data_IF_297820396071
#
_entry.id   IF_297820396071
#
_cell.length_a   1.000
_cell.length_b   1.000
_cell.length_c   1.000
_cell.angle_alpha   90.00
_cell.angle_beta   90.00
_cell.angle_gamma   90.00
#
_symmetry.space_group_name_H-M   'P 1'
#
loop_
_entity.id
_entity.type
_entity.pdbx_description
1 polymer ?
#
# COMPACT_ATOMS: atom_id res chain seq x y z
N UNK A 1 -66.02 30.68 51.84
CA UNK A 1 -64.64 30.22 51.85
C UNK A 1 -64.53 29.45 50.72
N UNK A 2 -64.30 29.42 49.34
CA UNK A 2 -63.66 28.28 48.45
C UNK A 2 -62.65 28.83 48.04
N UNK A 3 -61.04 27.94 48.41
CA UNK A 3 -60.16 28.37 47.50
C UNK A 3 -59.74 27.58 46.05
N UNK A 4 -59.88 28.11 45.22
CA UNK A 4 -59.61 28.00 43.70
C UNK A 4 -58.38 27.82 43.64
N UNK A 5 -57.63 26.53 43.67
CA UNK A 5 -56.00 26.25 42.65
C UNK A 5 -55.95 26.47 41.08
N UNK A 6 -54.80 27.23 40.97
CA UNK A 6 -54.28 27.75 39.81
C UNK A 6 -53.59 26.47 39.61
N UNK A 7 -53.62 25.28 38.31
CA UNK A 7 -52.71 24.47 37.79
C UNK A 7 -52.00 25.37 36.33
N UNK A 8 -50.79 25.64 36.83
CA UNK A 8 -50.00 26.18 35.91
C UNK A 8 -49.51 24.79 34.80
N UNK A 9 -50.04 24.66 33.76
CA UNK A 9 -49.54 23.57 32.76
C UNK A 9 -47.89 24.38 32.32
N UNK A 10 -46.99 23.56 32.72
CA UNK A 10 -45.85 23.78 31.85
C UNK A 10 -45.43 22.72 30.20
N UNK A 11 -46.12 24.16 29.34
CA UNK A 11 -45.32 23.25 28.05
C UNK A 11 -44.07 22.96 27.76
N UNK A 12 -43.33 22.01 28.06
CA UNK A 12 -42.08 21.68 27.56
C UNK A 12 -41.78 21.66 25.89
N UNK A 13 -41.05 22.57 25.09
CA UNK A 13 -40.97 22.78 24.00
C UNK A 13 -39.70 21.61 23.80
N UNK A 14 -39.64 20.70 23.09
CA UNK A 14 -38.90 19.80 22.55
C UNK A 14 -38.38 20.27 21.78
N UNK A 15 -36.84 20.96 21.22
CA UNK A 15 -36.25 21.40 20.44
C UNK A 15 -35.20 20.12 20.13
N UNK A 16 -35.71 19.48 18.54
CA UNK A 16 -35.44 18.30 17.78
C UNK A 16 -33.98 19.38 17.17
N UNK A 17 -32.65 18.99 17.82
CA UNK A 17 -31.89 19.93 17.02
C UNK A 17 -31.31 18.49 15.63
N UNK A 18 -31.41 18.83 14.51
CA UNK A 18 -31.02 17.67 13.39
C UNK A 18 -29.80 18.24 13.48
N UNK A 19 -29.10 16.81 14.24
CA UNK A 19 -27.70 16.57 13.60
C UNK A 19 -27.23 16.41 12.47
N UNK A 20 -26.76 17.59 12.01
CA UNK A 20 -25.85 17.46 10.66
C UNK A 20 -24.72 16.21 11.08
N UNK A 21 -24.77 15.67 10.11
CA UNK A 21 -24.02 14.70 10.50
C UNK A 21 -22.65 15.43 10.39
N UNK A 22 -21.67 15.32 10.87
CA UNK A 22 -19.98 15.79 11.36
C UNK A 22 -19.28 14.43 10.68
N UNK A 23 -18.96 14.60 9.43
CA UNK A 23 -17.78 13.85 9.13
C UNK A 23 -16.68 13.65 10.36
N UNK A 24 -16.64 12.72 10.72
CA UNK A 24 -15.37 12.37 11.70
C UNK A 24 -14.32 12.23 11.17
N UNK A 25 -13.56 13.72 11.29
CA UNK A 25 -12.34 14.10 11.11
C UNK A 25 -11.61 13.15 12.39
N UNK A 26 -10.98 12.28 12.02
CA UNK A 26 -10.33 11.34 13.15
C UNK A 26 -9.41 12.82 14.27
N UNK A 27 -9.63 12.94 15.38
CA UNK A 27 -9.15 13.25 16.73
C UNK A 27 -7.77 13.23 16.38
N UNK A 28 -6.80 13.65 16.54
CA UNK A 28 -5.40 13.53 16.64
C UNK A 28 -4.99 12.54 17.98
N UNK A 29 -3.63 11.90 17.86
CA UNK A 29 -3.66 11.05 19.27
C UNK A 29 -3.63 12.02 20.51
N UNK A 30 -3.80 11.52 21.78
CA UNK A 30 -3.37 12.19 22.90
C UNK A 30 -2.62 13.02 22.86
N UNK A 31 -1.48 13.54 21.78
CA UNK A 31 -0.53 14.47 22.08
C UNK A 31 -0.72 15.99 21.03
N UNK A 32 -2.32 15.82 20.62
CA UNK A 32 -2.44 16.56 19.53
C UNK A 32 -2.02 16.30 18.23
N UNK A 33 -1.27 15.39 17.72
CA UNK A 33 -1.14 15.00 16.51
C UNK A 33 -1.29 14.71 15.66
N UNK A 34 -1.61 15.80 14.38
CA UNK A 34 -2.67 15.25 13.10
C UNK A 34 -1.22 14.94 11.98
N UNK A 35 -1.37 13.96 11.54
CA UNK A 35 -0.11 13.67 10.11
C UNK A 35 -0.98 12.75 9.13
N UNK A 36 -0.71 13.59 8.29
CA UNK A 36 -0.74 13.37 6.90
C UNK A 36 0.61 11.98 5.82
N UNK A 37 -0.29 11.32 6.12
CA UNK A 37 1.08 10.05 5.55
C UNK A 37 0.69 9.88 4.19
N UNK A 38 1.55 10.01 3.15
CA UNK A 38 1.65 9.54 2.19
C UNK A 38 2.92 8.36 1.35
N UNK A 39 2.41 7.32 1.82
CA UNK A 39 3.35 5.93 1.72
C UNK A 39 2.30 4.47 2.10
N UNK A 40 1.75 3.74 1.16
CA UNK A 40 1.56 2.48 1.38
C UNK A 40 2.44 1.56 2.31
N UNK A 41 3.64 2.06 2.56
CA UNK A 41 4.76 1.17 3.54
C UNK A 41 4.40 2.04 4.82
N UNK A 42 4.48 3.43 5.20
CA UNK A 42 4.41 3.97 5.70
C UNK A 42 3.42 3.63 7.10
N UNK A 43 2.29 3.79 6.12
CA UNK A 43 1.10 3.51 6.75
C UNK A 43 0.45 1.84 7.14
N UNK A 44 1.20 1.25 7.00
CA UNK A 44 1.07 0.11 7.23
C UNK A 44 1.89 -0.68 8.32
N UNK A 45 3.12 0.07 8.27
CA UNK A 45 3.97 0.17 9.54
C UNK A 45 3.30 1.24 10.96
N UNK A 46 3.02 2.04 10.70
CA UNK A 46 2.13 3.13 11.48
C UNK A 46 0.99 1.77 12.09
N UNK A 47 0.18 1.12 11.28
CA UNK A 47 -0.89 0.67 12.17
C UNK A 47 -0.27 -0.32 12.78
N UNK A 48 0.60 -1.01 12.27
CA UNK A 48 1.47 -2.22 12.91
C UNK A 48 2.16 -1.65 14.03
N UNK A 49 2.73 -0.81 14.52
CA UNK A 49 3.01 -0.53 15.42
C UNK A 49 1.33 0.83 16.81
N UNK A 50 0.30 0.36 16.25
CA UNK A 50 -0.60 0.89 17.42
C UNK A 50 -0.38 2.54 17.08
N UNK A 51 -0.11 3.20 16.20
CA UNK A 51 0.19 4.64 16.41
C UNK A 51 -0.75 4.98 15.65
N UNK A 52 -1.58 4.57 14.55
CA UNK A 52 -2.92 5.21 13.70
C UNK A 52 -3.79 6.15 14.33
N UNK A 53 -3.90 6.67 15.28
CA UNK A 53 -4.71 7.37 16.32
C UNK A 53 -4.36 8.84 15.82
N UNK A 54 -3.04 9.33 15.64
CA UNK A 54 -2.50 9.89 14.77
C UNK A 54 -2.36 10.79 13.42
N UNK A 55 -2.94 9.51 12.76
CA UNK A 55 -3.53 9.89 11.25
C UNK A 55 -4.53 10.08 10.79
N UNK A 56 -4.69 11.40 10.26
CA UNK A 56 -5.69 12.48 9.48
C UNK A 56 -6.04 12.24 8.24
N UNK A 57 -5.25 11.38 7.82
CA UNK A 57 -4.80 11.56 6.21
C UNK A 57 -4.03 11.10 5.38
N UNK A 58 -4.74 10.02 4.52
CA UNK A 58 -3.75 9.05 3.54
C UNK A 58 -3.69 9.33 1.77
N UNK A 59 -2.62 9.02 1.32
CA UNK A 59 -3.17 8.62 0.43
C UNK A 59 -4.01 7.46 -0.64
N UNK A 60 -3.91 7.71 -1.87
CA UNK A 60 -5.14 6.42 -2.80
C UNK A 60 -4.53 5.10 -2.45
N UNK A 61 -2.54 5.46 -3.01
CA UNK A 61 -2.11 3.69 -2.85
C UNK A 61 -2.33 3.14 -1.58
N UNK A 62 -2.69 3.44 -0.45
CA UNK A 62 -2.45 3.23 1.16
C UNK A 62 -3.90 2.61 0.93
N UNK A 63 -3.90 1.09 0.92
CA UNK A 63 -4.87 0.11 0.66
C UNK A 63 -4.86 -1.39 1.89
N UNK A 64 -3.78 -1.13 2.54
CA UNK A 64 -3.48 -2.08 3.89
C UNK A 64 -2.89 -1.17 4.96
N UNK A 65 -3.73 -1.31 6.36
CA UNK A 65 -4.60 -2.76 6.27
C UNK A 65 -5.87 -2.04 5.74
N UNK A 66 -7.01 -2.98 5.82
CA UNK A 66 -8.97 -2.40 5.48
C UNK A 66 -8.97 -1.37 6.43
N UNK A 67 -8.45 -0.98 7.27
CA UNK A 67 -8.68 0.19 8.09
C UNK A 67 -8.18 1.20 8.06
N UNK A 68 -6.74 1.33 6.94
CA UNK A 68 -6.73 2.78 6.97
C UNK A 68 -8.19 3.65 5.53
N UNK A 69 -8.92 2.63 4.80
CA UNK A 69 -9.87 2.95 3.88
C UNK A 69 -10.51 4.58 4.46
N UNK A 70 -10.92 3.88 6.13
CA UNK A 70 -11.66 4.83 6.88
C UNK A 70 -11.32 6.05 7.29
N UNK A 71 -10.03 6.29 6.47
CA UNK A 71 -9.19 7.99 6.98
C UNK A 71 -9.28 8.70 5.89
N UNK A 72 -9.50 9.96 6.11
CA UNK A 72 -9.57 10.53 4.48
C UNK A 72 -8.69 10.97 3.99
N UNK A 73 -8.92 10.32 2.38
CA UNK A 73 -7.73 10.33 1.13
C UNK A 73 -7.27 11.89 1.05
N UNK A 74 -6.16 12.09 1.05
CA UNK A 74 -5.79 13.02 0.30
C UNK A 74 -5.47 13.51 -1.61
N UNK A 75 -6.00 12.28 -1.98
CA UNK A 75 -5.53 11.83 -3.34
C UNK A 75 -4.11 10.61 -3.62
N UNK A 76 -4.09 10.80 -4.85
CA UNK A 76 -2.96 10.20 -5.50
C UNK A 76 -1.24 10.79 -4.94
N UNK A 77 -0.41 9.98 -4.64
CA UNK A 77 0.65 10.62 -3.99
C UNK A 77 1.46 11.29 -5.34
N UNK A 78 1.44 11.29 -6.44
CA UNK A 78 2.13 11.94 -7.73
C UNK A 78 1.16 13.16 -7.92
N UNK A 79 -0.13 12.96 -7.78
CA UNK A 79 -1.46 13.96 -8.33
C UNK A 79 -1.79 14.82 -6.52
N UNK A 80 -0.88 15.39 -5.66
CA UNK A 80 -1.58 15.71 -4.80
C UNK A 80 -2.02 17.23 -4.69
N UNK A 81 -3.00 17.98 -3.87
CA UNK A 81 -3.24 18.95 -3.88
C UNK A 81 -2.81 19.57 -2.49
N UNK A 82 -2.42 20.75 -2.27
CA UNK A 82 -2.16 21.51 -1.04
C UNK A 82 -3.17 21.48 -0.33
N UNK A 83 -4.17 22.21 -0.63
CA UNK A 83 -5.56 22.50 0.02
C UNK A 83 -6.21 21.36 0.53
N UNK A 84 -6.09 20.28 -0.46
CA UNK A 84 -6.47 19.05 0.13
C UNK A 84 -5.69 18.50 1.50
N UNK A 85 -4.98 18.77 1.83
CA UNK A 85 -3.94 17.71 2.89
C UNK A 85 -4.12 19.44 3.77
N UNK A 86 -3.78 20.14 3.68
CA UNK A 86 -3.99 21.48 4.43
C UNK A 86 -5.70 21.48 5.13
N UNK A 87 -6.24 20.96 4.32
CA UNK A 87 -8.06 21.44 4.96
C UNK A 87 -7.50 20.09 6.42
N UNK A 88 -6.95 19.29 6.51
CA UNK A 88 -7.03 17.83 7.57
C UNK A 88 -6.07 19.04 8.73
N UNK A 89 -5.81 20.09 8.35
CA UNK A 89 -5.21 20.68 9.76
C UNK A 89 -3.66 19.75 10.38
N UNK A 90 -3.14 19.47 9.24
CA UNK A 90 -1.87 18.47 9.98
C UNK A 90 -0.62 19.08 10.49
N UNK A 91 -0.37 18.72 11.97
CA UNK A 91 0.67 18.96 12.21
C UNK A 91 2.43 18.42 12.11
N UNK A 92 2.18 17.38 10.82
CA UNK A 92 3.24 16.75 10.34
C UNK A 92 2.92 16.32 9.05
N UNK A 93 4.12 15.97 7.81
CA UNK A 93 3.65 15.16 6.77
C UNK A 93 4.56 14.65 6.72
N UNK A 94 4.13 12.93 6.67
CA UNK A 94 4.91 11.97 6.29
C UNK A 94 5.19 11.19 4.68
N UNK A 95 5.98 11.47 4.46
CA UNK A 95 6.25 10.73 2.94
C UNK A 95 7.70 9.92 2.81
N UNK A 96 7.48 9.12 2.21
CA UNK A 96 8.83 8.80 0.85
C UNK A 96 9.53 8.63 -0.09
N UNK A 97 9.51 10.17 -0.19
CA UNK A 97 10.12 11.06 -1.57
C UNK A 97 9.29 10.38 -2.82
N UNK A 98 8.66 9.84 -2.75
CA UNK A 98 7.78 9.27 -4.25
C UNK A 98 6.06 10.33 -3.91
N UNK A 99 6.42 11.71 -4.00
CA UNK A 99 5.21 12.66 -4.12
C UNK A 99 5.54 13.48 -5.04
N UNK A 100 4.04 14.08 -5.56
CA UNK A 100 4.40 15.11 -6.42
C UNK A 100 2.89 15.76 -6.64
N UNK A 101 2.53 16.41 -7.74
CA UNK A 101 3.19 17.04 -8.58
C UNK A 101 4.64 18.04 -7.68
N UNK A 102 6.13 18.38 -8.29
CA UNK A 102 6.94 19.37 -8.01
C UNK A 102 6.42 20.46 -7.57
N UNK A 103 5.54 21.29 -8.00
CA UNK A 103 5.08 22.99 -7.48
C UNK A 103 4.35 22.44 -6.09
N UNK A 104 3.23 21.14 -6.26
CA UNK A 104 2.50 21.05 -4.89
C UNK A 104 3.89 20.92 -3.65
N UNK A 105 5.06 20.27 -3.81
CA UNK A 105 5.58 19.74 -3.03
C UNK A 105 6.57 21.14 -2.24
N UNK A 106 6.60 21.35 -3.19
CA UNK A 106 7.37 22.93 -2.86
C UNK A 106 6.99 23.85 -2.18
N UNK A 107 5.72 24.46 -2.79
CA UNK A 107 4.33 24.93 -1.48
C UNK A 107 4.44 24.38 -0.26
N UNK A 108 3.94 22.95 -0.37
CA UNK A 108 4.02 22.52 0.89
C UNK A 108 5.34 23.02 2.06
N UNK A 109 6.14 23.00 1.70
CA UNK A 109 7.47 23.31 2.24
C UNK A 109 7.57 24.83 2.51
N UNK A 110 7.16 25.62 1.89
CA UNK A 110 6.58 26.75 2.42
C UNK A 110 5.74 27.31 3.72
N UNK A 111 5.28 26.09 4.27
CA UNK A 111 3.73 26.41 5.19
C UNK A 111 4.51 25.75 6.28
N UNK A 112 5.75 25.89 7.03
CA UNK A 112 6.07 25.79 8.28
C UNK A 112 5.78 24.36 9.34
N UNK A 113 5.03 23.36 8.28
CA UNK A 113 4.64 22.37 8.64
C UNK A 113 5.54 20.97 7.99
N UNK A 114 6.30 20.48 9.12
CA UNK A 114 7.16 19.90 9.41
C UNK A 114 6.74 18.14 8.36
N UNK A 115 7.82 18.68 6.95
CA UNK A 115 7.69 17.36 6.18
C UNK A 115 8.75 16.14 6.48
N UNK A 116 8.32 15.05 6.94
CA UNK A 116 9.14 13.86 7.96
C UNK A 116 9.26 12.78 6.17
N UNK A 117 11.00 12.26 6.17
CA UNK A 117 11.10 11.31 6.02
C UNK A 117 11.49 9.96 6.31
N UNK A 118 12.06 9.21 6.12
CA UNK A 118 13.04 8.21 6.74
C UNK A 118 14.24 7.71 6.41
N UNK A 119 15.08 7.44 6.86
CA UNK A 119 16.92 7.30 6.12
C UNK A 119 16.57 5.78 5.79
N UNK A 120 16.16 4.95 6.25
CA UNK A 120 16.31 3.56 6.47
C UNK A 120 15.40 3.60 5.07
N UNK A 121 15.46 2.17 4.43
CA UNK A 121 15.14 1.97 2.89
C UNK A 121 14.63 0.74 3.47
N UNK A 122 12.88 0.53 2.86
CA UNK A 122 12.35 -0.46 2.78
C UNK A 122 12.79 -1.72 1.62
N UNK A 123 13.83 -1.84 1.44
CA UNK A 123 14.62 -2.64 0.64
C UNK A 123 15.45 -3.89 0.12
N UNK A 124 15.02 -4.57 1.55
CA UNK A 124 15.59 -5.76 1.90
C UNK A 124 14.88 -5.97 3.69
N UNK A 125 14.60 -7.19 3.95
CA UNK A 125 14.34 -7.33 5.27
C UNK A 125 15.37 -6.59 6.67
N UNK A 126 16.31 -6.45 6.28
CA UNK A 126 16.83 -5.24 7.29
C UNK A 126 16.78 -4.19 7.06
N UNK A 127 16.55 -3.46 5.82
CA UNK A 127 16.03 -2.30 5.62
C UNK A 127 14.95 -1.67 6.19
N UNK A 128 13.94 -2.81 5.60
CA UNK A 128 12.46 -3.23 6.20
C UNK A 128 12.61 -2.85 8.29
N UNK A 129 13.50 -3.34 9.07
CA UNK A 129 13.69 -3.56 10.25
C UNK A 129 14.46 -2.10 10.63
N UNK A 130 15.06 -2.35 9.81
CA UNK A 130 15.70 -0.51 10.43
C UNK A 130 14.26 0.78 10.28
N UNK A 131 13.46 0.94 9.17
CA UNK A 131 12.57 1.70 8.83
C UNK A 131 11.66 1.46 10.10
N UNK A 132 11.17 0.23 10.11
CA UNK A 132 10.37 -0.11 11.73
C UNK A 132 10.86 0.42 13.09
N UNK A 133 12.01 0.65 13.31
CA UNK A 133 12.85 1.03 14.36
C UNK A 133 12.70 2.29 14.20
N UNK A 134 13.04 3.18 13.17
CA UNK A 134 12.80 4.71 12.61
C UNK A 134 11.70 5.44 13.20
N UNK A 135 10.51 4.71 12.62
CA UNK A 135 9.47 5.10 12.84
C UNK A 135 8.41 4.59 14.20
N UNK A 136 9.12 3.58 15.10
CA UNK A 136 8.84 2.88 16.26
C UNK A 136 9.63 4.10 17.10
N UNK A 137 10.77 4.86 16.50
CA UNK A 137 11.11 5.97 17.59
C UNK A 137 10.24 7.40 17.77
N UNK A 138 10.10 7.43 16.29
CA UNK A 138 9.20 8.83 16.22
C UNK A 138 8.30 9.01 16.62
N UNK A 139 7.12 7.46 17.02
CA UNK A 139 5.54 7.22 17.17
C UNK A 139 6.04 6.68 18.72
N UNK A 140 7.01 7.06 19.39
CA UNK A 140 6.96 6.30 20.35
C UNK A 140 6.50 5.24 21.02
N UNK A 141 6.88 4.12 20.01
CA UNK A 141 6.88 2.64 19.54
C UNK A 141 7.63 1.94 19.88
N UNK A 142 8.79 1.86 20.28
CA UNK A 142 10.09 1.21 20.53
C UNK A 142 10.19 -0.04 20.49
N UNK A 143 9.46 -0.49 21.96
CA UNK A 143 9.01 -1.79 22.25
C UNK A 143 8.43 -2.46 21.20
N UNK A 144 7.52 -2.12 20.25
CA UNK A 144 6.66 -2.51 20.00
C UNK A 144 7.49 -3.13 18.59
N UNK A 145 8.05 -1.66 17.66
CA UNK A 145 8.62 -1.88 16.57
C UNK A 145 9.92 -3.00 16.94
N UNK A 146 10.90 -3.34 18.24
CA UNK A 146 11.44 -4.58 18.21
C UNK A 146 10.40 -5.94 17.87
N UNK A 147 9.09 -6.03 18.79
CA UNK A 147 8.38 -6.96 18.64
C UNK A 147 8.40 -7.17 17.07
N UNK A 148 7.76 -6.55 16.96
CA UNK A 148 7.45 -6.63 14.80
C UNK A 148 8.76 -7.01 14.13
N UNK A 149 9.94 -6.31 14.52
CA UNK A 149 11.63 -6.84 13.67
C UNK A 149 11.64 -8.18 14.07
N UNK A 150 11.03 -9.07 15.29
CA UNK A 150 11.41 -10.25 15.64
C UNK A 150 10.81 -11.35 14.98
N UNK A 151 9.10 -10.40 15.04
CA UNK A 151 7.86 -11.43 14.46
C UNK A 151 8.42 -11.69 12.89
N UNK A 152 8.75 -10.63 11.97
CA UNK A 152 9.55 -10.41 10.43
C UNK A 152 10.23 -11.57 10.48
N UNK A 153 11.54 -11.71 11.18
CA UNK A 153 12.39 -12.33 11.55
C UNK A 153 12.13 -13.84 11.33
N UNK A 154 11.17 -14.16 12.26
CA UNK A 154 10.74 -15.44 12.49
C UNK A 154 9.92 -15.97 11.09
N UNK A 155 8.86 -15.08 10.54
CA UNK A 155 7.86 -15.07 9.39
C UNK A 155 8.98 -15.38 8.30
N UNK A 156 9.71 -14.51 7.94
CA UNK A 156 10.68 -14.80 6.30
C UNK A 156 11.23 -16.12 7.12
N UNK A 157 12.27 -16.48 8.09
CA UNK A 157 12.79 -17.78 8.30
C UNK A 157 11.86 -18.99 7.99
N UNK A 158 10.33 -19.01 8.73
CA UNK A 158 9.54 -19.65 8.39
C UNK A 158 9.13 -20.35 6.79
N UNK A 159 8.89 -19.10 6.16
CA UNK A 159 8.31 -18.68 4.65
C UNK A 159 9.33 -19.67 3.78
N UNK A 160 10.52 -18.67 4.36
CA UNK A 160 12.02 -19.24 3.57
C UNK A 160 12.13 -21.09 3.18
N UNK A 161 11.62 -21.96 4.61
CA UNK A 161 11.74 -22.52 4.85
C UNK A 161 10.86 -23.67 4.03
N UNK A 162 9.63 -22.82 4.43
CA UNK A 162 8.58 -23.74 3.80
C UNK A 162 8.25 -24.07 2.17
N UNK A 163 9.19 -22.88 1.16
CA UNK A 163 9.14 -22.74 0.06
C UNK A 163 10.24 -23.64 -0.66
N UNK A 164 10.99 -24.14 0.40
CA UNK A 164 11.72 -25.33 -0.09
C UNK A 164 11.14 -26.86 -0.79
N UNK A 165 9.59 -26.89 -0.41
CA UNK A 165 9.02 -28.14 -0.70
C UNK A 165 8.46 -27.72 -2.21
N UNK A 166 8.82 -26.37 -2.98
CA UNK A 166 8.67 -26.85 -4.31
C UNK A 166 9.92 -26.82 -5.38
N UNK A 167 9.88 -27.73 -6.21
CA UNK A 167 10.71 -28.06 -6.88
C UNK A 167 11.00 -27.24 -8.34
N UNK A 168 9.75 -26.69 -8.32
CA UNK A 168 10.02 -25.90 -10.27
C UNK A 168 10.28 -24.60 -9.67
N UNK A 169 10.40 -24.16 -10.44
CA UNK A 169 11.31 -22.03 -10.49
C UNK A 169 10.37 -21.56 -11.78
N UNK A 170 9.16 -21.29 -11.48
CA UNK A 170 8.63 -20.71 -12.44
C UNK A 170 8.67 -19.55 -13.14
N UNK A 171 8.70 -19.10 -14.19
CA UNK A 171 9.27 -18.06 -14.65
C UNK A 171 7.88 -17.03 -14.71
N UNK A 172 8.01 -15.78 -13.81
CA UNK A 172 6.66 -15.20 -13.06
C UNK A 172 6.84 -14.00 -14.14
N UNK A 173 5.51 -13.27 -14.89
CA UNK A 173 5.84 -11.72 -15.54
C UNK A 173 4.91 -11.14 -14.61
N UNK A 174 4.71 -10.09 -13.97
CA UNK A 174 4.15 -8.85 -13.32
C UNK A 174 3.87 -7.97 -14.08
N UNK A 175 2.55 -8.01 -14.41
CA UNK A 175 1.35 -6.81 -15.15
C UNK A 175 0.95 -6.17 -14.28
N UNK A 176 1.45 -4.84 -13.82
CA UNK A 176 0.94 -3.64 -12.53
C UNK A 176 0.26 -2.54 -13.76
N UNK A 177 -1.31 -2.51 -13.38
CA UNK A 177 -2.25 -1.56 -13.57
C UNK A 177 -2.13 0.04 -13.39
N UNK A 178 -0.98 0.85 -13.50
CA UNK A 178 -1.03 2.23 -13.06
C UNK A 178 -2.52 3.03 -13.25
N UNK A 179 -1.97 4.02 -13.20
CA UNK A 179 -3.48 5.16 -13.33
C UNK A 179 -3.82 5.96 -14.45
N UNK A 180 -4.73 5.77 -15.20
CA UNK A 180 -5.26 6.08 -16.09
C UNK A 180 -4.90 4.98 -17.40
N UNK A 181 -5.17 3.99 -17.54
CA UNK A 181 -5.11 2.35 -18.03
C UNK A 181 -3.39 2.49 -19.05
N UNK A 182 -2.55 3.09 -18.21
CA UNK A 182 -1.63 2.51 -18.34
C UNK A 182 -1.00 0.90 -17.70
N UNK A 183 -0.71 0.64 -18.44
CA UNK A 183 -0.24 -0.76 -18.60
C UNK A 183 1.28 -1.00 -18.09
N UNK A 184 1.81 -1.42 -17.00
CA UNK A 184 3.37 -1.67 -17.22
C UNK A 184 3.64 -3.27 -16.48
N UNK A 185 4.84 -3.50 -17.45
CA UNK A 185 5.43 -4.56 -16.81
C UNK A 185 6.87 -4.02 -15.79
N UNK A 186 6.74 -5.14 -15.00
CA UNK A 186 7.56 -4.89 -13.85
C UNK A 186 8.55 -5.85 -14.05
N UNK A 187 9.68 -5.27 -13.99
CA UNK A 187 11.21 -5.88 -14.32
C UNK A 187 12.00 -6.35 -12.82
N UNK A 188 12.87 -7.26 -13.42
CA UNK A 188 13.86 -7.90 -11.98
C UNK A 188 14.87 -7.19 -11.91
N UNK A 189 15.53 -6.49 -12.67
CA UNK A 189 16.75 -5.14 -12.52
C UNK A 189 16.14 -3.46 -12.46
N UNK A 190 15.52 -3.14 -11.63
CA UNK A 190 15.32 -2.06 -11.96
C UNK A 190 14.62 -1.08 -10.40
N UNK A 191 14.87 -0.42 -9.94
CA UNK A 191 13.88 0.16 -8.39
C UNK A 191 15.47 1.16 -8.32
N UNK A 192 16.63 1.48 -8.86
CA UNK A 192 17.74 2.15 -8.23
C UNK A 192 18.94 1.77 -7.04
N UNK A 193 17.94 0.66 -6.40
CA UNK A 193 19.50 -0.30 -5.76
C UNK A 193 20.28 -1.28 -6.43
N UNK A 194 20.21 -1.66 -7.47
CA UNK A 194 21.24 -2.81 -7.63
C UNK A 194 20.25 -4.17 -7.73
N UNK A 195 19.68 -4.37 -6.72
CA UNK A 195 19.31 -5.66 -6.05
C UNK A 195 17.68 -5.93 -6.83
N UNK A 196 17.15 -5.34 -7.51
CA UNK A 196 15.80 -6.03 -8.30
C UNK A 196 14.47 -5.02 -7.86
N UNK A 197 13.73 -5.01 -8.11
CA UNK A 197 12.44 -4.41 -7.75
C UNK A 197 11.84 -5.31 -6.23
N UNK A 198 11.05 -4.84 -5.11
CA UNK A 198 10.18 -5.71 -4.26
C UNK A 198 9.72 -6.66 -4.97
N UNK A 199 8.97 -6.20 -5.99
CA UNK A 199 8.59 -7.51 -6.67
C UNK A 199 9.21 -8.90 -7.06
N UNK A 200 10.33 -8.34 -7.76
CA UNK A 200 11.44 -9.25 -7.98
C UNK A 200 11.99 -10.18 -6.36
N UNK A 201 11.93 -9.48 -6.07
CA UNK A 201 12.32 -10.19 -4.73
C UNK A 201 11.55 -11.15 -3.68
N UNK A 202 10.16 -10.39 -4.06
CA UNK A 202 9.02 -11.55 -3.80
C UNK A 202 8.95 -12.69 -3.91
N UNK A 203 8.95 -12.26 -5.74
CA UNK A 203 8.63 -13.73 -6.42
C UNK A 203 9.79 -14.26 -6.17
N UNK A 204 11.33 -13.89 -6.01
CA UNK A 204 12.76 -14.97 -5.70
C UNK A 204 12.23 -15.83 -4.43
N UNK A 205 12.34 -15.39 -3.30
CA UNK A 205 11.94 -15.42 -1.91
C UNK A 205 10.50 -16.57 -1.82
N UNK A 206 9.93 -16.43 -2.90
CA UNK A 206 8.76 -17.25 -2.98
C UNK A 206 9.05 -18.51 -4.26
N UNK A 207 10.14 -19.10 -4.47
CA UNK A 207 10.46 -20.29 -5.65
C UNK A 207 10.51 -19.79 -7.10
N UNK A 208 10.15 -18.47 -7.45
CA UNK A 208 10.07 -18.12 -8.67
C UNK A 208 11.21 -17.67 -9.14
N UNK A 209 11.14 -16.78 -10.59
CA UNK A 209 12.04 -16.06 -11.20
C UNK A 209 11.37 -14.89 -11.94
N UNK A 210 12.04 -13.64 -11.93
CA UNK A 210 11.33 -13.08 -12.94
C UNK A 210 11.60 -13.22 -14.25
N UNK A 211 10.48 -13.33 -15.38
CA UNK A 211 10.76 -13.34 -16.58
C UNK A 211 10.82 -12.56 -17.19
N UNK A 212 10.87 -10.83 -16.98
CA UNK A 212 11.45 -9.83 -17.67
C UNK A 212 12.57 -9.48 -16.52
N UNK A 213 14.06 -9.11 -16.97
CA UNK A 213 14.75 -8.40 -16.86
C UNK A 213 15.32 -6.79 -17.49
N UNK A 214 14.95 -6.14 -16.98
CA UNK A 214 15.55 -4.30 -17.64
C UNK A 214 15.96 -3.57 -16.81
N UNK A 215 16.30 -2.65 -16.91
CA UNK A 215 16.71 -1.97 -15.85
C UNK A 215 15.57 -0.88 -15.35
N UNK A 216 14.76 -0.44 -16.18
CA UNK A 216 13.40 0.12 -16.20
C UNK A 216 11.83 -0.49 -15.85
N UNK A 217 11.23 -0.19 -15.32
CA UNK A 217 10.10 -0.81 -15.20
C UNK A 217 9.18 -0.04 -16.67
N UNK A 218 9.11 -1.18 -17.49
CA UNK A 218 8.51 -0.88 -18.85
C UNK A 218 7.14 -0.53 -19.10
N UNK A 219 6.74 0.38 -20.03
CA UNK A 219 5.08 0.81 -20.11
C UNK A 219 4.76 -0.67 -21.27
N UNK A 220 3.77 -1.14 -21.30
CA UNK A 220 3.68 -2.54 -22.19
C UNK A 220 3.12 -1.72 -23.16
N UNK A 221 4.37 -1.06 -23.82
CA UNK A 221 3.98 -0.57 -25.46
C UNK A 221 4.17 -1.65 -26.58
N UNK A 222 4.47 -2.60 -26.17
CA UNK A 222 5.34 -3.50 -27.06
C UNK A 222 5.30 -4.97 -26.74
N UNK A 223 4.00 -5.64 -26.66
CA UNK A 223 3.75 -7.23 -26.82
C UNK A 223 4.92 -8.27 -27.18
N UNK A 224 5.92 -8.00 -27.68
CA UNK A 224 7.26 -8.73 -28.29
C UNK A 224 7.97 -9.08 -27.02
N UNK A 225 7.70 -8.08 -25.49
CA UNK A 225 8.75 -8.42 -24.46
C UNK A 225 8.16 -9.60 -23.97
N UNK A 226 6.82 -9.87 -23.85
CA UNK A 226 6.07 -10.59 -23.24
C UNK A 226 5.99 -11.93 -23.76
N UNK A 227 5.80 -11.59 -24.98
CA UNK A 227 6.08 -12.84 -25.86
C UNK A 227 7.05 -13.63 -26.17
N UNK A 228 8.68 -12.50 -26.15
CA UNK A 228 10.16 -13.35 -25.83
C UNK A 228 10.27 -13.43 -24.61
N UNK A 229 9.53 -13.23 -23.78
CA UNK A 229 9.86 -13.72 -22.12
C UNK A 229 9.02 -15.04 -21.79
N UNK A 230 8.09 -15.09 -22.60
CA UNK A 230 7.57 -16.45 -22.68
C UNK A 230 7.40 -16.98 -20.82
N UNK A 231 6.55 -16.06 -20.25
CA UNK A 231 6.52 -16.45 -18.71
C UNK A 231 5.60 -17.50 -18.59
N UNK A 232 5.54 -18.59 -17.69
CA UNK A 232 5.03 -19.36 -17.05
C UNK A 232 3.88 -19.31 -16.02
N UNK A 233 3.57 -18.32 -15.24
CA UNK A 233 3.24 -17.41 -14.54
C UNK A 233 2.46 -15.80 -14.90
N UNK A 234 1.96 -15.53 -14.91
CA UNK A 234 1.75 -14.10 -15.12
C UNK A 234 0.88 -13.81 -13.28
N UNK A 235 0.91 -12.77 -12.64
CA UNK A 235 0.48 -11.93 -11.63
C UNK A 235 0.04 -10.54 -12.17
N UNK A 236 -1.31 -10.37 -11.74
CA UNK A 236 -2.16 -8.86 -12.75
C UNK A 236 -2.36 -8.40 -10.72
N UNK A 237 -2.03 -7.33 -10.69
CA UNK A 237 -2.15 -6.32 -9.26
C UNK A 237 -3.09 -5.85 -9.65
N UNK A 238 -3.70 -6.07 -8.37
CA UNK A 238 -5.21 -5.34 -8.37
C UNK A 238 -5.87 -4.43 -8.43
N UNK A 239 -4.72 -3.23 -7.70
CA UNK A 239 -4.86 -1.23 -7.30
C UNK A 239 -6.22 -0.96 -8.71
N UNK A 240 -4.81 -1.11 -9.95
CA UNK A 240 -5.69 -0.50 -11.49
C UNK A 240 -6.46 -1.26 -12.24
N UNK A 241 -6.41 -2.69 -11.64
CA UNK A 241 -7.31 -3.58 -12.89
C UNK A 241 -8.41 -3.25 -12.12
N UNK A 242 -8.96 -3.61 -11.03
CA UNK A 242 -10.07 -3.04 -10.44
C UNK A 242 -11.06 -1.62 -10.42
N UNK A 243 -10.30 -0.82 -10.65
CA UNK A 243 -10.35 0.41 -11.06
C UNK A 243 -10.93 0.41 -12.92
N UNK A 244 -10.31 -0.26 -13.32
CA UNK A 244 -10.91 -0.59 -15.33
C UNK A 244 -12.12 -1.16 -14.96
N UNK A 245 -12.12 -1.98 -14.23
CA UNK A 245 -13.37 -3.35 -14.37
C UNK A 245 -12.77 -4.29 -15.14
N UNK A 246 -11.81 -4.16 -15.07
CA UNK A 246 -10.83 -5.32 -15.92
C UNK A 246 -11.02 -7.19 -15.33
N UNK A 247 -11.26 -7.59 -16.44
CA UNK A 247 -11.44 -8.92 -16.62
C UNK A 247 -9.99 -9.94 -16.65
N UNK A 248 -9.67 -11.10 -16.03
CA UNK A 248 -8.72 -12.19 -16.30
C UNK A 248 -8.38 -12.28 -17.93
N UNK A 249 -9.54 -12.13 -18.66
CA UNK A 249 -10.25 -13.08 -19.78
C UNK A 249 -9.54 -11.78 -20.99
N UNK A 250 -10.17 -10.35 -20.31
CA UNK A 250 -9.60 -9.10 -21.22
C UNK A 250 -7.91 -9.59 -21.62
N UNK A 251 -7.16 -9.43 -20.06
CA UNK A 251 -5.52 -9.68 -19.99
C UNK A 251 -4.82 -11.06 -20.75
N UNK A 252 -5.54 -12.11 -20.62
CA UNK A 252 -5.58 -13.31 -21.40
C UNK A 252 -5.65 -13.30 -23.18
N UNK A 253 -6.30 -12.17 -23.66
CA UNK A 253 -6.74 -11.76 -25.17
C UNK A 253 -5.50 -10.56 -25.76
N UNK A 254 -4.53 -10.38 -24.47
CA UNK A 254 -3.78 -9.21 -24.76
C UNK A 254 -2.63 -9.63 -25.73
N UNK A 255 -2.32 -8.88 -26.76
CA UNK A 255 -1.10 -9.40 -27.71
C UNK A 255 0.35 -9.44 -26.67
N UNK A 256 0.99 -10.55 -27.09
CA UNK A 256 1.98 -10.97 -26.26
C UNK A 256 1.30 -12.29 -24.91
N UNK A 257 0.48 -11.70 -24.11
CA UNK A 257 0.02 -13.10 -23.00
C UNK A 257 -0.89 -13.89 -23.78
N UNK A 258 -1.20 -13.86 -25.08
CA UNK A 258 -2.36 -14.99 -25.38
C UNK A 258 -1.37 -15.64 -25.77
N UNK A 259 -0.05 -15.56 -26.32
CA UNK A 259 0.85 -16.70 -27.41
C UNK A 259 1.73 -17.13 -25.71
N UNK A 260 1.53 -16.79 -24.29
CA UNK A 260 2.56 -17.33 -23.44
C UNK A 260 2.56 -18.64 -22.93
N UNK A 261 3.31 -19.25 -22.38
CA UNK A 261 2.97 -20.57 -22.01
C UNK A 261 1.69 -19.73 -20.54
N UNK A 262 2.05 -18.86 -19.54
CA UNK A 262 0.99 -18.88 -18.41
C UNK A 262 -0.68 -18.49 -19.49
N UNK A 263 -1.01 -17.88 -20.50
CA UNK A 263 -1.91 -17.89 -21.13
C UNK A 263 -2.53 -19.21 -21.26
N UNK A 264 -1.55 -20.52 -22.33
CA UNK A 264 -2.09 -21.47 -22.27
C UNK A 264 -2.60 -22.72 -21.41
N UNK A 265 -1.85 -22.16 -20.12
CA UNK A 265 -2.28 -23.57 -18.94
C UNK A 265 -2.92 -22.47 -18.03
N UNK A 266 -3.51 -21.59 -18.10
CA UNK A 266 -4.34 -20.61 -17.81
C UNK A 266 -3.82 -20.42 -15.90
N UNK A 267 -2.52 -20.13 -16.21
CA UNK A 267 -1.63 -19.55 -15.19
C UNK A 267 -1.80 -17.77 -15.13
N UNK A 268 -2.79 -17.30 -15.07
CA UNK A 268 -2.82 -16.06 -14.93
C UNK A 268 -3.82 -15.56 -13.92
N UNK A 269 -2.98 -14.86 -12.88
CA UNK A 269 -3.82 -14.62 -10.95
C UNK A 269 -3.31 -13.74 -11.03
N UNK A 270 -4.51 -13.07 -10.48
CA UNK A 270 -4.89 -11.35 -10.07
C UNK A 270 -4.19 -11.31 -8.48
N UNK A 271 -3.87 -10.62 -7.77
CA UNK A 271 -2.76 -10.33 -6.72
C UNK A 271 -2.81 -8.84 -6.15
N UNK A 272 -3.01 -9.10 -4.64
CA UNK A 272 -3.02 -7.62 -3.97
C UNK A 272 -1.65 -7.24 -4.22
N UNK A 273 -1.78 -5.99 -4.64
CA UNK A 273 -0.11 -5.00 -4.89
C UNK A 273 0.38 -4.45 -3.76
N UNK A 274 -0.51 -4.93 -2.19
CA UNK A 274 0.05 -4.69 -1.08
C UNK A 274 1.14 -6.03 -0.89
N UNK A 275 0.80 -7.09 -1.29
CA UNK A 275 1.46 -8.88 -1.29
C UNK A 275 2.97 -8.39 -1.80
N UNK A 276 2.09 -8.30 -3.07
CA UNK A 276 3.77 -8.01 -3.89
C UNK A 276 4.78 -6.79 -4.69
N UNK A 277 4.32 -5.31 -4.53
CA UNK A 277 4.89 -4.63 -4.60
C UNK A 277 5.71 -3.44 -3.42
N UNK A 278 5.87 -3.86 -2.36
CA UNK A 278 6.22 -3.46 -1.35
C UNK A 278 6.01 -4.17 0.03
N UNK A 279 7.72 -3.45 0.22
CA UNK A 279 7.59 -4.44 1.62
C UNK A 279 7.45 -3.93 2.94
N UNK A 280 7.11 -5.01 3.93
CA UNK A 280 6.97 -4.26 4.99
C UNK A 280 6.62 -5.28 6.27
N UNK A 281 6.22 -5.20 7.59
CA UNK A 281 5.99 -6.35 8.77
C UNK A 281 5.38 -7.46 7.88
N UNK A 282 4.55 -7.86 6.85
CA UNK A 282 4.04 -8.95 6.65
C UNK A 282 4.62 -9.35 5.73
N UNK A 283 6.23 -9.23 5.24
CA UNK A 283 6.72 -9.84 4.27
C UNK A 283 7.06 -10.92 4.22
N UNK A 284 7.03 -11.85 5.41
CA UNK A 284 7.38 -13.23 5.16
C UNK A 284 6.13 -13.57 4.93
N UNK A 285 4.95 -13.55 5.00
CA UNK A 285 3.28 -14.09 5.22
C UNK A 285 3.26 -14.07 3.70
N UNK A 286 3.91 -12.57 3.33
CA UNK A 286 3.62 -12.54 2.00
C UNK A 286 4.44 -13.10 1.08
N UNK A 287 5.30 -14.00 1.24
CA UNK A 287 6.31 -14.57 0.33
C UNK A 287 5.36 -16.20 0.29
N UNK A 288 4.55 -16.48 1.65
CA UNK A 288 3.83 -17.58 1.64
C UNK A 288 2.74 -17.53 0.49
N UNK A 289 2.02 -16.54 0.55
CA UNK A 289 0.83 -16.08 -0.20
C UNK A 289 1.59 -16.62 -1.71
N UNK A 290 2.39 -15.68 -2.03
CA UNK A 290 2.83 -15.48 -3.67
C UNK A 290 3.51 -17.04 -4.02
N UNK A 291 4.23 -17.53 -3.24
CA UNK A 291 4.31 -18.80 -3.34
C UNK A 291 3.35 -20.14 -3.48
N UNK A 292 2.24 -19.86 -3.03
CA UNK A 292 0.92 -20.56 -3.05
C UNK A 292 0.41 -20.33 -4.43
N UNK A 293 0.29 -19.01 -5.03
CA UNK A 293 -0.19 -18.58 -6.48
C UNK A 293 1.05 -18.83 -7.45
N UNK A 294 2.00 -18.66 -7.41
CA UNK A 294 3.03 -19.35 -8.27
C UNK A 294 3.13 -20.67 -8.38
N UNK A 295 2.76 -21.48 -7.57
CA UNK A 295 3.33 -23.21 -7.56
C UNK A 295 1.88 -23.83 -7.99
N UNK A 296 0.86 -22.89 -7.89
CA UNK A 296 -0.68 -23.84 -8.35
C UNK A 296 -0.90 -24.42 -9.67
N UNK A 297 -0.89 -25.48 -9.89
CA UNK A 297 -1.20 -26.18 -10.90
C UNK A 297 -1.99 -26.57 -11.42
#
# INVERSE_FOLDING_TARGET
MKRTILAATLAAVISTAAGCARFNNPAGDARGERVVVISQTYNEIIWALGAQASVVGVDYSSTYPPDVKKVQTVGYHRALSAEGILSLHPTAIIHDNNIGPPQVVEQLKGLNIPMKTFTAKNDSVEGTKALIREMGAYFHKEAKAEELCGTLDKQMAASLEAVKKYTDRPRVAVIHFGRASNVYLVVGKGGGTGDGSAASRMIDWSGGEMAINSERMQRMESPEILAQANPDVILVTDYGFDRLNGSLDEIKALPGVATSNAAKNNRIYRVEENVLMYFGPRSGENVEKVAAVIHQQ
#
